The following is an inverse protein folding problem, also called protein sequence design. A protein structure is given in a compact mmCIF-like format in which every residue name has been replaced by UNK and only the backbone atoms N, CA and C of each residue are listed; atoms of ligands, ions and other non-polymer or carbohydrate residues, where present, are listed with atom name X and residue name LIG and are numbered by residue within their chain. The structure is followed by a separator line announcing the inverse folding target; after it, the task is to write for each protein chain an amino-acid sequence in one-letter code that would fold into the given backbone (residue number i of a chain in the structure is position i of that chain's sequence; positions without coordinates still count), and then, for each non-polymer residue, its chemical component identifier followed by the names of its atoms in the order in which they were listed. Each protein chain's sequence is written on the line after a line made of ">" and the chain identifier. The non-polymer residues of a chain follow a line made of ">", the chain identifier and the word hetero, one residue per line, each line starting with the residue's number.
data_IF_523580285494
#
_entry.id   IF_523580285494
#
_cell.length_a   1.000
_cell.length_b   1.000
_cell.length_c   1.000
_cell.angle_alpha   90.00
_cell.angle_beta   90.00
_cell.angle_gamma   90.00
#
_symmetry.space_group_name_H-M   'P 1'
#
loop_
_entity.id
_entity.type
_entity.pdbx_description
1 polymer ?
#
# COMPACT_ATOMS: atom_id res chain seq x y z
N UNK A 1 -10.34 30.23 -17.96
CA UNK A 1 -11.53 29.86 -16.71
C UNK A 1 -11.20 29.24 -15.86
N UNK A 2 -11.82 29.96 -14.63
CA UNK A 2 -11.33 29.31 -13.61
C UNK A 2 -11.58 28.36 -12.77
N UNK A 3 -11.04 27.74 -12.44
CA UNK A 3 -11.57 25.95 -12.16
C UNK A 3 -12.50 25.94 -10.37
N UNK A 4 -12.94 27.18 -10.32
CA UNK A 4 -13.76 27.67 -9.41
C UNK A 4 -15.22 27.16 -9.23
N UNK A 5 -15.56 26.67 -10.46
CA UNK A 5 -17.11 26.76 -10.52
C UNK A 5 -17.58 24.76 -10.55
N UNK A 6 -16.90 24.14 -10.34
CA UNK A 6 -17.21 22.98 -10.51
C UNK A 6 -17.65 22.09 -9.08
N UNK A 7 -19.08 21.84 -8.91
CA UNK A 7 -19.18 21.19 -7.43
C UNK A 7 -18.08 20.09 -7.04
N UNK A 8 -17.80 20.18 -5.97
CA UNK A 8 -16.56 20.03 -4.94
C UNK A 8 -16.27 18.18 -5.62
N UNK A 9 -17.52 17.54 -5.64
CA UNK A 9 -17.75 15.88 -6.03
C UNK A 9 -17.08 15.88 -7.63
N UNK A 10 -17.81 16.54 -8.45
CA UNK A 10 -17.28 16.65 -10.02
C UNK A 10 -15.79 17.17 -9.76
N UNK A 11 -15.40 18.00 -9.11
CA UNK A 11 -13.95 18.43 -8.72
C UNK A 11 -12.81 17.34 -8.38
N UNK A 12 -13.46 16.25 -7.33
CA UNK A 12 -12.88 15.56 -6.66
C UNK A 12 -12.76 13.85 -7.91
N UNK A 13 -13.94 13.88 -8.79
CA UNK A 13 -13.33 12.74 -9.55
C UNK A 13 -12.88 12.87 -10.78
N UNK A 14 -12.84 14.40 -11.20
CA UNK A 14 -11.95 14.79 -12.37
C UNK A 14 -10.91 14.79 -11.88
N UNK A 15 -9.90 15.49 -10.95
CA UNK A 15 -9.06 15.89 -11.10
C UNK A 15 -8.05 14.93 -9.87
N UNK A 16 -8.58 14.32 -9.09
CA UNK A 16 -7.96 13.44 -7.94
C UNK A 16 -6.85 12.86 -8.75
N UNK A 17 -6.38 12.27 -7.69
CA UNK A 17 -4.58 11.46 -8.10
C UNK A 17 -4.61 10.33 -7.31
N UNK A 18 -5.92 9.96 -6.49
CA UNK A 18 -5.74 8.58 -5.50
C UNK A 18 -7.56 8.28 -6.30
N UNK A 19 -7.19 6.97 -6.22
CA UNK A 19 -8.85 6.35 -5.76
C UNK A 19 -9.50 6.44 -4.79
N UNK A 20 -11.10 6.51 -5.56
CA UNK A 20 -11.91 6.29 -4.14
C UNK A 20 -11.51 5.24 -3.04
N UNK A 21 -11.99 5.78 -1.97
CA UNK A 21 -11.64 5.17 -0.95
C UNK A 21 -13.01 3.60 -0.62
N UNK A 22 -13.06 3.03 -1.75
CA UNK A 22 -14.43 2.16 -1.64
C UNK A 22 -13.82 0.90 -1.32
N UNK A 23 -14.75 -0.31 -1.33
CA UNK A 23 -14.37 -1.76 -0.82
C UNK A 23 -13.46 -2.50 -1.75
N UNK A 24 -13.74 -1.95 -2.52
CA UNK A 24 -12.49 -2.62 -3.79
C UNK A 24 -10.89 -1.90 -3.86
N UNK A 25 -10.93 -0.62 -3.24
CA UNK A 25 -9.46 -0.37 -3.14
C UNK A 25 -9.17 -1.05 -1.80
N UNK A 26 -9.97 -1.47 -0.79
CA UNK A 26 -9.47 -2.15 0.08
C UNK A 26 -8.89 -3.58 -0.01
N UNK A 27 -9.47 -4.02 -0.90
CA UNK A 27 -9.48 -5.24 -1.60
C UNK A 27 -8.32 -5.71 -2.45
N UNK A 28 -7.87 -4.58 -3.30
CA UNK A 28 -6.53 -4.66 -4.16
C UNK A 28 -5.49 -4.20 -3.52
N UNK A 29 -6.16 -3.47 -2.44
CA UNK A 29 -4.74 -3.09 -1.55
C UNK A 29 -4.21 -4.27 -0.69
N UNK A 30 -4.92 -4.87 0.15
CA UNK A 30 -4.57 -6.02 0.49
C UNK A 30 -4.07 -7.39 -0.22
N UNK A 31 -4.30 -7.34 -1.13
CA UNK A 31 -3.75 -8.02 -2.31
C UNK A 31 -2.74 -7.68 -3.17
N UNK A 32 -2.52 -6.68 -3.39
CA UNK A 32 -1.08 -5.91 -3.56
C UNK A 32 0.17 -5.94 -2.55
N UNK A 33 -0.21 -5.75 -1.39
CA UNK A 33 0.95 -6.19 0.24
C UNK A 33 0.94 -7.42 -0.14
N UNK A 34 0.04 -8.57 -0.46
CA UNK A 34 0.43 -9.84 -0.12
C UNK A 34 0.99 -10.16 -1.11
N UNK A 35 0.74 -10.01 -2.83
CA UNK A 35 1.57 -10.15 -3.74
C UNK A 35 3.36 -9.61 -3.55
N UNK A 36 3.23 -8.33 -2.82
CA UNK A 36 4.47 -8.11 -2.87
C UNK A 36 5.25 -8.61 -1.68
N UNK A 37 5.37 -9.27 -0.45
CA UNK A 37 5.73 -10.38 0.04
C UNK A 37 6.15 -11.70 -0.93
N UNK A 38 5.09 -12.35 -0.99
CA UNK A 38 5.37 -13.44 -1.99
C UNK A 38 6.42 -13.18 -3.58
N UNK A 39 6.41 -11.94 -3.71
CA UNK A 39 6.89 -11.73 -5.36
C UNK A 39 8.43 -11.55 -4.86
N UNK A 40 8.57 -10.62 -3.33
CA UNK A 40 10.02 -10.25 -2.67
C UNK A 40 10.57 -11.84 -2.96
N UNK A 41 9.82 -12.58 -1.70
CA UNK A 41 11.04 -13.70 -1.69
C UNK A 41 10.82 -15.01 -3.18
N UNK A 42 9.81 -14.92 -3.98
CA UNK A 42 10.20 -15.31 -5.57
C UNK A 42 10.77 -15.08 -6.23
N UNK A 43 11.35 -13.50 -6.70
CA UNK A 43 12.62 -13.29 -7.27
C UNK A 43 13.67 -13.69 -5.78
N UNK A 44 13.74 -13.35 -5.11
CA UNK A 44 15.29 -13.49 -3.82
C UNK A 44 15.46 -14.98 -3.76
N UNK A 45 14.37 -16.28 -4.29
CA UNK A 45 14.75 -17.71 -3.36
C UNK A 45 14.70 -18.26 -4.55
N UNK A 46 13.31 -18.35 -5.13
CA UNK A 46 13.32 -19.23 -6.25
C UNK A 46 13.74 -19.22 -7.70
N UNK A 47 13.82 -17.87 -8.13
CA UNK A 47 14.70 -17.25 -9.19
C UNK A 47 16.48 -17.32 -8.50
N UNK A 48 16.48 -17.15 -7.34
CA UNK A 48 17.87 -16.94 -7.11
C UNK A 48 18.43 -15.87 -7.44
N UNK A 49 18.29 -14.66 -7.43
CA UNK A 49 18.47 -13.13 -7.96
C UNK A 49 19.35 -13.39 -6.55
N UNK A 50 18.67 -13.44 -5.22
CA UNK A 50 19.47 -13.26 -4.24
C UNK A 50 18.83 -11.17 -3.61
N UNK A 51 18.75 -11.03 -2.61
CA UNK A 51 18.11 -10.11 -2.04
C UNK A 51 18.75 -8.64 -2.69
N UNK A 52 20.12 -8.51 -2.63
CA UNK A 52 20.76 -7.10 -3.06
C UNK A 52 20.19 -6.72 -4.68
N UNK A 53 20.69 -7.84 -5.44
CA UNK A 53 20.38 -7.35 -6.86
C UNK A 53 18.98 -7.29 -6.72
N UNK A 54 17.67 -8.19 -6.73
CA UNK A 54 15.95 -7.81 -6.36
C UNK A 54 15.92 -6.56 -6.22
N UNK A 55 16.77 -6.17 -5.05
CA UNK A 55 16.20 -4.60 -4.14
C UNK A 55 16.51 -3.34 -5.47
N UNK A 56 18.03 -3.63 -5.98
CA UNK A 56 18.68 -2.71 -7.36
C UNK A 56 17.05 -3.05 -8.62
N UNK A 57 16.96 -4.02 -9.11
CA UNK A 57 15.89 -4.03 -9.79
C UNK A 57 14.40 -3.56 -9.64
N UNK A 58 14.00 -3.77 -8.26
CA UNK A 58 13.10 -3.46 -8.27
C UNK A 58 12.76 -1.85 -7.99
N UNK A 59 14.30 -1.75 -7.29
CA UNK A 59 14.46 -0.18 -6.78
C UNK A 59 14.28 0.76 -8.15
N UNK A 60 14.90 0.54 -9.09
CA UNK A 60 15.15 1.43 -10.31
C UNK A 60 13.25 1.15 -11.10
N UNK A 61 12.70 0.05 -11.07
CA UNK A 61 11.64 0.00 -11.37
C UNK A 61 10.37 0.71 -11.09
N UNK A 62 10.27 0.90 -9.12
CA UNK A 62 9.86 2.13 -8.87
C UNK A 62 10.16 3.46 -9.22
N UNK A 63 11.50 3.38 -9.15
CA UNK A 63 11.68 4.81 -9.67
C UNK A 63 11.33 5.34 -11.07
N UNK A 64 10.97 4.36 -11.85
CA UNK A 64 10.89 4.63 -13.21
C UNK A 64 9.09 4.62 -13.04
N UNK A 65 8.40 3.78 -12.49
CA UNK A 65 7.02 4.00 -12.07
C UNK A 65 6.67 5.55 -11.25
N UNK A 66 7.23 5.55 -10.42
CA UNK A 66 7.22 6.97 -9.79
C UNK A 66 7.35 8.09 -10.74
N UNK A 67 8.25 8.34 -11.41
CA UNK A 67 8.55 9.14 -12.31
C UNK A 67 7.24 9.04 -13.72
N UNK A 68 6.93 8.11 -14.11
CA UNK A 68 5.41 8.03 -14.63
C UNK A 68 4.55 8.14 -14.22
N UNK A 69 4.18 8.20 -13.06
CA UNK A 69 3.21 9.06 -12.16
C UNK A 69 3.19 10.01 -11.37
N UNK A 70 4.24 10.67 -11.39
CA UNK A 70 4.33 12.10 -11.24
C UNK A 70 4.37 12.56 -12.58
N UNK A 71 4.43 12.80 -13.90
CA UNK A 71 4.67 13.16 -15.02
C UNK A 71 3.00 13.04 -15.64
N UNK A 72 2.21 11.98 -14.86
CA UNK A 72 0.43 11.86 -15.56
C UNK A 72 0.03 13.09 -14.68
N UNK A 73 -0.44 13.85 -15.07
CA UNK A 73 -0.96 15.03 -14.89
C UNK A 73 -2.60 14.67 -14.00
N UNK A 74 -3.15 13.35 -14.17
CA UNK A 74 -5.07 12.76 -13.90
C UNK A 74 -4.35 11.49 -13.07
N UNK A 75 -4.95 11.04 -12.34
CA UNK A 75 -5.25 9.50 -11.92
C UNK A 75 -5.57 8.43 -13.00
N UNK A 76 -4.40 7.30 -12.96
CA UNK A 76 -4.38 6.45 -14.08
C UNK A 76 -4.40 5.29 -13.43
N UNK A 77 -5.35 4.37 -13.15
CA UNK A 77 -5.71 3.18 -12.39
C UNK A 77 -4.43 2.35 -12.30
N UNK A 78 -3.78 1.94 -13.90
CA UNK A 78 -2.77 1.20 -14.09
C UNK A 78 -1.45 1.90 -13.29
N UNK A 79 -1.40 3.38 -13.85
CA UNK A 79 0.15 3.41 -12.58
C UNK A 79 -0.03 3.54 -11.19
N UNK A 80 -0.91 3.83 -10.84
CA UNK A 80 -1.01 3.92 -9.44
C UNK A 80 -0.86 2.92 -8.68
N UNK A 81 -1.66 1.53 -9.56
CA UNK A 81 -1.66 0.25 -8.82
C UNK A 81 -0.43 -0.39 -8.89
N UNK A 82 0.36 0.15 -10.32
CA UNK A 82 1.93 -0.29 -10.39
C UNK A 82 2.61 -0.01 -9.48
N UNK A 83 2.46 1.62 -9.30
CA UNK A 83 3.54 2.58 -7.79
C UNK A 83 2.99 1.33 -6.67
N UNK A 84 1.74 1.13 -6.49
CA UNK A 84 1.60 0.55 -5.20
C UNK A 84 2.42 -0.86 -5.03
N UNK A 85 2.11 -1.72 -6.04
CA UNK A 85 2.83 -3.27 -6.09
C UNK A 85 4.15 -2.77 -5.86
N UNK A 86 4.77 -1.73 -6.86
CA UNK A 86 6.56 -2.05 -6.65
C UNK A 86 6.80 -1.18 -5.43
N UNK A 87 6.46 -0.71 -4.91
CA UNK A 87 6.50 -0.38 -3.48
C UNK A 87 5.91 -1.28 -2.38
N UNK A 88 5.37 -2.24 -2.87
CA UNK A 88 4.89 -3.29 -1.62
C UNK A 88 5.94 -4.36 -1.95
N UNK A 89 6.51 -4.36 -2.96
CA UNK A 89 8.00 -5.19 -2.91
C UNK A 89 8.83 -4.78 -2.57
N UNK A 90 9.49 -3.02 -2.54
CA UNK A 90 10.40 -2.44 -2.17
C UNK A 90 10.42 -2.45 -0.92
N UNK A 91 9.73 -1.91 -0.16
CA UNK A 91 9.19 -2.17 1.10
C UNK A 91 9.87 -3.35 2.13
N UNK A 92 9.27 -4.53 1.75
CA UNK A 92 9.79 -5.41 1.97
C UNK A 92 11.33 -5.55 1.89
N UNK A 93 11.54 -5.58 0.51
CA UNK A 93 13.48 -5.73 0.03
C UNK A 93 14.10 -4.91 1.06
N UNK A 94 13.29 -3.51 1.35
CA UNK A 94 14.17 -2.82 2.10
C UNK A 94 14.51 -3.42 3.56
N UNK A 95 13.14 -3.48 4.09
CA UNK A 95 13.02 -4.38 5.14
C UNK A 95 13.76 -5.65 5.65
N UNK A 96 14.25 -6.53 4.97
CA UNK A 96 14.87 -7.39 4.80
C UNK A 96 16.11 -7.59 4.56
N UNK A 97 16.88 -6.18 3.83
CA UNK A 97 18.37 -5.84 4.02
C UNK A 97 18.22 -5.54 4.82
N UNK A 98 17.76 -4.49 5.73
CA UNK A 98 18.24 -4.20 7.35
C UNK A 98 18.27 -5.35 8.12
N UNK A 99 17.43 -6.17 8.40
CA UNK A 99 17.11 -7.68 8.96
C UNK A 99 18.42 -8.61 8.85
N UNK A 100 18.17 -9.19 7.37
CA UNK A 100 18.79 -10.14 7.31
C UNK A 100 20.50 -10.06 6.39
N UNK A 101 20.40 -8.80 6.21
CA UNK A 101 21.51 -8.59 5.67
C UNK A 101 22.80 -7.97 6.60
N UNK A 102 21.94 -6.60 6.96
CA UNK A 102 22.64 -5.69 7.96
C UNK A 102 22.77 -6.50 9.27
N UNK A 103 21.80 -7.25 9.80
CA UNK A 103 21.79 -7.79 10.62
C UNK A 103 20.69 -6.85 11.65
N UNK A 104 20.07 -5.87 11.62
CA UNK A 104 19.17 -5.11 12.58
C UNK A 104 17.87 -5.75 12.63
N UNK A 105 17.91 -5.84 14.36
CA UNK A 105 16.71 -7.08 15.12
C UNK A 105 15.40 -6.32 14.34
N UNK A 106 14.64 -6.84 14.17
CA UNK A 106 13.23 -6.40 14.07
C UNK A 106 12.31 -5.25 14.66
N UNK A 107 12.86 -5.32 15.77
CA UNK A 107 12.31 -4.67 16.45
C UNK A 107 12.68 -3.40 16.73
N UNK A 108 14.36 -2.90 16.00
CA UNK A 108 14.96 -1.94 16.19
C UNK A 108 14.42 -1.35 14.66
N UNK A 109 14.33 -2.26 13.03
CA UNK A 109 13.86 -1.85 12.36
C UNK A 109 12.02 -1.13 12.13
N UNK A 110 11.40 -1.84 12.87
CA UNK A 110 10.13 -1.13 13.70
C UNK A 110 10.24 0.04 14.40
N UNK A 111 10.56 0.24 14.67
CA UNK A 111 11.03 1.71 15.93
C UNK A 111 11.35 2.71 14.46
N UNK A 112 12.86 2.32 13.86
CA UNK A 112 13.21 3.19 12.82
C UNK A 112 12.13 3.70 11.85
N UNK A 113 11.61 2.62 11.22
CA UNK A 113 10.13 2.93 10.49
C UNK A 113 9.19 3.57 10.86
N UNK A 114 8.41 3.43 12.15
CA UNK A 114 7.77 4.58 13.14
C UNK A 114 8.29 5.80 12.88
N UNK A 115 9.42 5.85 13.30
CA UNK A 115 9.92 7.56 13.55
C UNK A 115 9.35 7.75 12.37
N UNK A 116 10.53 7.53 11.13
CA UNK A 116 10.54 7.80 9.97
C UNK A 116 9.04 8.03 9.31
N UNK A 117 8.22 7.11 9.63
CA UNK A 117 6.62 7.49 9.23
C UNK A 117 5.83 8.58 9.82
N UNK A 118 6.22 8.65 11.28
CA UNK A 118 5.89 9.80 12.29
C UNK A 118 6.22 11.21 12.05
N UNK A 119 7.54 11.19 11.60
CA UNK A 119 8.44 12.10 11.07
C UNK A 119 7.97 13.22 9.45
N UNK A 120 6.99 11.89 8.67
CA UNK A 120 7.04 12.23 7.46
C UNK A 120 5.64 12.83 7.40
N UNK A 121 4.65 12.22 8.48
CA UNK A 121 3.42 13.05 8.57
C UNK A 121 3.34 13.92 9.85
N UNK A 122 4.32 14.69 10.69
CA UNK A 122 4.03 15.90 11.03
C UNK A 122 4.85 17.05 10.56
N UNK A 123 5.68 16.29 9.43
CA UNK A 123 6.55 17.21 8.32
C UNK A 123 5.03 17.93 7.37
N UNK A 124 4.25 16.71 6.90
CA UNK A 124 3.40 17.06 5.87
C UNK A 124 2.48 17.95 6.58
N UNK A 125 1.86 17.87 7.86
CA UNK A 125 0.77 17.98 8.49
C UNK A 125 1.73 19.56 8.23
N UNK A 126 2.49 19.87 9.61
CA UNK A 126 3.39 21.22 9.44
C UNK A 126 3.06 22.46 7.78
N UNK A 127 3.48 21.54 7.17
CA UNK A 127 3.47 22.01 5.42
C UNK A 127 1.93 22.31 5.12
N UNK A 128 1.02 21.72 5.11
CA UNK A 128 0.43 21.43 4.33
C UNK A 128 -1.43 21.86 5.42
N UNK A 129 -1.23 21.76 6.63
CA UNK A 129 -2.18 21.50 7.58
C UNK A 129 -3.29 20.44 7.27
N UNK A 130 -3.18 19.44 6.29
CA UNK A 130 -3.92 18.57 6.46
C UNK A 130 -2.96 17.26 5.72
N UNK A 131 -3.36 15.88 6.68
CA UNK A 131 -3.31 14.55 5.99
C UNK A 131 -4.26 13.92 5.02
N UNK A 132 -4.73 14.69 4.18
CA UNK A 132 -6.40 13.99 3.65
C UNK A 132 -5.92 13.89 2.43
N UNK A 133 -6.43 12.67 2.17
CA UNK A 133 -5.67 11.88 0.60
C UNK A 133 -6.70 12.21 -0.42
N UNK A 134 -8.15 12.92 -0.33
CA UNK A 134 -9.19 13.75 -0.81
C UNK A 134 -8.77 14.67 -1.48
N UNK A 135 -7.65 15.17 -1.02
CA UNK A 135 -6.79 16.45 -1.93
C UNK A 135 -5.59 16.46 -2.26
N UNK A 136 -4.65 15.32 -3.40
CA UNK A 136 -3.80 15.47 -3.70
C UNK A 136 -3.84 15.90 -5.23
N UNK A 137 -3.64 17.18 -5.48
CA UNK A 137 -3.90 18.12 -6.48
C UNK A 137 -2.18 18.30 -6.37
N UNK A 138 -1.42 18.78 -6.00
CA UNK A 138 -0.20 19.22 -6.13
C UNK A 138 1.00 18.27 -6.30
N UNK A 139 2.40 18.19 -7.13
CA UNK A 139 3.38 17.34 -6.58
C UNK A 139 3.71 17.09 -5.85
N UNK A 140 3.87 18.10 -5.18
CA UNK A 140 4.57 18.48 -3.30
C UNK A 140 3.34 17.44 -2.49
N UNK A 141 2.34 16.84 -2.54
CA UNK A 141 1.51 16.83 -1.91
C UNK A 141 1.49 15.06 -2.57
N UNK A 142 1.44 14.81 -4.00
CA UNK A 142 1.78 13.47 -4.16
C UNK A 142 3.12 12.75 -3.70
N UNK A 143 4.30 13.64 -3.79
CA UNK A 143 5.63 13.50 -2.31
C UNK A 143 5.17 12.65 -1.39
N UNK A 144 4.97 13.43 -0.76
CA UNK A 144 4.80 13.37 0.99
C UNK A 144 3.57 12.14 0.40
N UNK A 145 2.69 11.84 -0.01
CA UNK A 145 1.80 10.50 -0.28
C UNK A 145 2.82 9.33 -0.29
N UNK A 146 3.34 9.50 -1.11
CA UNK A 146 4.02 8.42 -1.98
C UNK A 146 5.50 8.02 -0.89
N UNK A 147 5.70 9.05 -0.16
CA UNK A 147 7.38 8.47 0.66
C UNK A 147 6.80 7.88 2.17
N UNK A 148 5.25 8.88 2.39
CA UNK A 148 4.48 8.10 3.81
C UNK A 148 4.32 6.76 3.22
N UNK A 149 3.96 6.09 1.82
CA UNK A 149 2.62 4.63 1.57
C UNK A 149 4.54 3.82 1.80
N UNK A 150 5.77 4.49 1.29
CA UNK A 150 6.73 3.50 1.35
C UNK A 150 6.70 3.20 2.76
N UNK A 151 7.05 4.13 3.68
CA UNK A 151 7.44 4.23 5.04
C UNK A 151 6.03 2.86 5.98
N UNK A 152 4.83 3.44 5.84
CA UNK A 152 3.59 2.55 5.49
C UNK A 152 3.82 0.86 5.53
N UNK A 153 4.63 0.58 4.51
CA UNK A 153 4.97 -0.23 3.49
C UNK A 153 6.11 -1.14 4.54
N UNK A 154 7.37 -0.55 4.29
CA UNK A 154 8.18 -1.03 5.20
C UNK A 154 8.13 -1.21 6.83
N UNK A 155 7.20 -0.76 7.14
CA UNK A 155 6.62 -0.28 8.68
C UNK A 155 6.09 -1.60 8.91
N UNK A 156 5.22 -2.16 8.03
CA UNK A 156 4.59 -3.15 7.83
C UNK A 156 4.71 -4.87 7.82
N UNK A 157 5.76 -4.30 6.88
CA UNK A 157 6.60 -5.36 7.05
C UNK A 157 7.31 -5.98 7.93
N UNK A 158 8.38 -4.78 8.59
CA UNK A 158 8.91 -5.03 9.61
C UNK A 158 8.29 -5.59 11.11
N UNK A 159 6.72 -4.75 11.23
CA UNK A 159 6.10 -4.75 12.09
C UNK A 159 5.54 -6.36 11.84
N UNK A 160 5.28 -7.16 10.65
CA UNK A 160 4.28 -8.03 10.50
C UNK A 160 5.55 -9.46 11.42
N UNK A 161 6.53 -9.33 10.36
CA UNK A 161 7.66 -10.34 11.02
C UNK A 161 7.92 -10.05 12.26
N UNK A 162 8.18 -9.17 13.29
CA UNK A 162 8.63 -9.12 14.25
C UNK A 162 7.28 -9.84 14.82
N UNK A 163 6.17 -9.62 14.90
CA UNK A 163 4.80 -10.44 15.34
C UNK A 163 4.94 -11.98 15.29
N UNK A 164 4.73 -12.39 14.33
CA UNK A 164 5.04 -13.74 13.68
C UNK A 164 5.97 -14.24 13.72
N UNK A 165 7.47 -14.22 13.67
CA UNK A 165 8.88 -14.76 13.72
C UNK A 165 9.54 -14.36 14.48
N UNK A 166 9.62 -12.44 15.23
CA UNK A 166 10.54 -12.03 16.18
C UNK A 166 9.92 -13.09 17.56
N UNK A 167 8.81 -12.97 17.87
CA UNK A 167 7.63 -13.02 18.59
C UNK A 167 7.60 -14.44 19.10
N UNK A 168 7.71 -15.28 17.68
CA UNK A 168 7.32 -16.21 17.12
C UNK A 168 5.54 -16.93 17.33
N UNK A 169 4.77 -15.70 17.23
CA UNK A 169 3.21 -15.88 17.08
C UNK A 169 3.02 -16.73 16.04
N UNK A 170 3.83 -16.96 15.17
CA UNK A 170 2.96 -17.54 13.65
C UNK A 170 2.03 -17.06 12.62
N UNK A 171 2.00 -17.11 11.76
CA UNK A 171 1.39 -16.11 10.47
C UNK A 171 -0.20 -16.19 10.70
N UNK A 172 -0.88 -17.05 11.39
CA UNK A 172 -1.74 -17.28 11.53
C UNK A 172 -2.57 -16.58 12.39
N UNK A 173 -1.68 -16.65 13.95
CA UNK A 173 -2.24 -15.47 14.50
C UNK A 173 -1.79 -14.25 14.27
N UNK A 174 -0.58 -14.34 13.66
CA UNK A 174 -0.65 -12.75 13.45
C UNK A 174 -1.85 -12.26 11.98
N UNK A 175 -2.47 -12.96 11.64
CA UNK A 175 -3.06 -12.55 10.16
C UNK A 175 -4.50 -11.88 11.10
N UNK A 176 -5.37 -13.16 12.45
CA UNK A 176 -6.12 -12.69 13.41
C UNK A 176 -6.06 -11.67 13.97
N UNK A 177 -4.73 -11.14 14.30
CA UNK A 177 -4.71 -10.08 15.55
C UNK A 177 -4.58 -8.89 14.48
N UNK A 178 -3.75 -8.77 13.09
CA UNK A 178 -3.99 -7.39 11.98
C UNK A 178 -5.64 -6.92 12.04
N UNK A 179 -6.16 -8.42 11.09
CA UNK A 179 -7.46 -8.33 10.93
C UNK A 179 -8.74 -7.59 12.16
N UNK A 180 -8.20 -8.28 13.57
CA UNK A 180 -8.78 -7.50 14.65
C UNK A 180 -8.77 -6.05 14.92
N UNK A 181 -7.42 -6.14 14.58
CA UNK A 181 -7.26 -4.30 14.79
C UNK A 181 -7.92 -3.51 13.85
N UNK A 182 -7.48 -3.78 12.68
CA UNK A 182 -8.67 -3.31 11.57
C UNK A 182 -10.13 -3.20 12.04
N UNK A 183 -10.60 -4.10 12.67
CA UNK A 183 -11.99 -4.39 12.77
C UNK A 183 -12.04 -3.35 14.27
N UNK A 184 -11.51 -3.33 15.31
CA UNK A 184 -11.80 -2.28 16.14
C UNK A 184 -11.46 -0.87 15.24
N UNK A 185 -10.69 -0.47 14.23
CA UNK A 185 -10.85 0.66 13.93
C UNK A 185 -12.26 0.84 13.34
N UNK A 186 -12.30 -0.11 12.26
CA UNK A 186 -14.20 0.28 11.39
C UNK A 186 -15.13 0.57 12.73
N UNK A 187 -14.99 -0.23 13.94
CA UNK A 187 -15.67 0.27 14.92
C UNK A 187 -15.21 1.35 15.46
N UNK A 188 -14.72 1.98 15.76
CA UNK A 188 -13.36 3.37 16.43
C UNK A 188 -14.33 4.22 15.31
N UNK A 189 -14.64 4.18 13.81
CA UNK A 189 -14.79 5.13 12.97
C UNK A 189 -16.81 5.16 12.67
N UNK A 190 -17.41 3.58 13.20
CA UNK A 190 -18.84 3.64 13.09
C UNK A 190 -19.48 3.76 13.79
N UNK A 191 -18.98 3.75 14.68
CA UNK A 191 -19.60 3.61 16.59
C UNK A 191 -19.17 5.20 17.31
N UNK A 192 -18.01 4.84 17.10
CA UNK A 192 -17.47 6.63 18.15
C UNK A 192 -17.10 7.48 17.20
N UNK A 193 -17.18 7.87 15.81
CA UNK A 193 -17.39 8.53 15.04
C UNK A 193 -15.79 9.54 14.82
N UNK A 194 -15.17 8.74 15.51
CA UNK A 194 -13.42 8.71 14.98
C UNK A 194 -13.11 9.59 13.99
N UNK A 195 -12.18 10.44 13.57
CA UNK A 195 -11.80 11.23 12.86
C UNK A 195 -11.34 10.05 11.14
N UNK A 196 -11.97 10.18 10.33
CA UNK A 196 -11.95 9.62 8.93
C UNK A 196 -10.55 9.22 8.53
N UNK A 197 -9.75 10.77 8.79
CA UNK A 197 -8.06 10.91 7.92
C UNK A 197 -7.56 9.95 8.79
N UNK A 198 -7.51 9.88 10.28
CA UNK A 198 -6.52 8.97 11.23
C UNK A 198 -6.97 7.34 10.81
N UNK A 199 -8.30 7.16 10.82
CA UNK A 199 -8.86 5.57 10.92
C UNK A 199 -7.91 5.41 9.24
N UNK A 200 -8.55 5.63 8.72
CA UNK A 200 -7.51 5.99 7.58
C UNK A 200 -6.06 5.33 7.46
N UNK A 201 -5.60 6.42 7.83
CA UNK A 201 -4.43 5.93 8.22
C UNK A 201 -3.74 4.54 8.96
N UNK A 202 -4.54 4.57 9.87
CA UNK A 202 -4.39 3.37 11.10
C UNK A 202 -4.42 2.16 10.24
N UNK A 203 -5.81 2.01 9.26
CA UNK A 203 -6.11 1.08 8.75
C UNK A 203 -5.23 0.40 7.52
N UNK A 204 -4.17 1.65 7.18
CA UNK A 204 -4.18 1.86 5.71
C UNK A 204 -2.41 0.65 6.08
N UNK A 205 -1.75 1.32 7.56
CA UNK A 205 -0.59 1.12 8.03
C UNK A 205 -0.87 -0.49 8.70
N UNK A 206 -1.80 -0.73 9.07
CA UNK A 206 -2.05 -2.66 9.32
C UNK A 206 -2.77 -3.23 8.29
N UNK A 207 -3.00 -2.87 6.93
CA UNK A 207 -3.45 -3.37 6.12
C UNK A 207 -1.73 -4.48 5.21
N UNK A 208 -0.91 -3.66 5.05
CA UNK A 208 0.49 -4.31 5.08
C UNK A 208 1.06 -5.25 5.77
N UNK A 209 1.14 -5.38 7.31
CA UNK A 209 1.53 -6.82 8.33
C UNK A 209 0.08 -7.53 8.00
N UNK A 210 -0.97 -7.19 8.15
CA UNK A 210 -2.29 -8.55 7.69
C UNK A 210 -2.10 -8.91 6.15
N UNK A 211 -1.43 -8.32 5.10
CA UNK A 211 -1.56 -8.89 3.45
C UNK A 211 -0.14 -9.95 3.98
N UNK A 212 1.11 -9.01 4.53
CA UNK A 212 2.59 -10.30 4.90
C UNK A 212 2.63 -11.36 5.49
N UNK A 213 1.55 -11.41 6.64
CA UNK A 213 1.39 -12.52 7.12
C UNK A 213 0.30 -13.61 6.62
N UNK A 214 -0.83 -12.63 5.48
CA UNK A 214 -2.07 -13.98 4.12
C UNK A 214 -0.20 -14.28 3.47
N UNK A 215 0.16 -13.55 3.09
CA UNK A 215 1.40 -13.98 1.86
C UNK A 215 2.00 -15.31 2.42
N UNK A 216 2.51 -15.17 3.33
CA UNK A 216 3.75 -16.33 4.41
C UNK A 216 2.77 -17.20 4.52
N UNK A 217 1.82 -17.39 5.24
CA UNK A 217 0.38 -18.02 5.85
C UNK A 217 -0.32 -18.92 4.40
N UNK A 218 0.06 -18.39 3.08
CA UNK A 218 0.35 -19.06 2.10
C UNK A 218 1.63 -19.66 1.41
N UNK A 219 2.45 -19.06 1.17
CA UNK A 219 3.61 -19.37 0.40
C UNK A 219 4.54 -20.33 1.31
N UNK A 220 5.09 -20.10 2.30
CA UNK A 220 5.86 -20.37 3.43
C UNK A 220 5.46 -21.92 3.74
N UNK A 221 6.28 -22.69 3.97
CA UNK A 221 6.70 -23.94 4.13
C UNK A 221 5.76 -24.75 5.24
N UNK A 222 5.40 -25.65 5.69
CA UNK A 222 4.60 -25.58 6.96
C UNK A 222 5.44 -26.18 8.37
N UNK A 223 6.75 -26.64 8.13
CA UNK A 223 7.83 -26.40 8.79
C UNK A 223 7.93 -24.85 9.82
N UNK A 224 7.50 -23.82 8.93
CA UNK A 224 7.71 -22.54 9.04
C UNK A 224 6.23 -22.05 9.45
N UNK A 225 5.57 -22.93 9.51
CA UNK A 225 3.98 -22.35 9.68
C UNK A 225 3.14 -21.77 9.03
N UNK A 226 3.37 -22.00 7.64
CA UNK A 226 2.73 -21.48 6.23
C UNK A 226 1.69 -23.14 5.86
N UNK A 227 1.45 -22.54 4.78
CA UNK A 227 0.45 -23.81 4.02
C UNK A 227 1.21 -24.79 2.97
N UNK A 228 2.30 -23.64 2.77
CA UNK A 228 3.33 -24.94 1.59
C UNK A 228 2.70 -25.05 0.23
N UNK A 229 1.90 -23.81 -0.19
CA UNK A 229 1.29 -23.42 -1.60
C UNK A 229 2.58 -22.69 -2.47
N UNK A 230 3.54 -22.23 -2.04
CA UNK A 230 4.87 -22.14 -2.58
C UNK A 230 4.86 -20.25 -3.10
N UNK A 231 5.34 -19.64 -2.85
CA UNK A 231 5.67 -18.00 -3.40
C UNK A 231 5.20 -18.02 -4.95
N UNK A 232 5.94 -18.81 -5.99
CA UNK A 232 5.50 -18.81 -7.13
C UNK A 232 4.27 -18.84 -7.52
N UNK A 233 3.24 -19.68 -7.25
CA UNK A 233 1.93 -20.29 -7.19
C UNK A 233 0.77 -18.62 -6.43
N UNK A 234 1.09 -18.44 -5.51
CA UNK A 234 0.62 -17.32 -4.69
C UNK A 234 0.71 -16.26 -5.56
N UNK A 235 1.96 -15.55 -5.68
CA UNK A 235 2.27 -14.78 -6.45
C UNK A 235 1.65 -14.71 -7.89
N UNK A 236 1.54 -15.53 -8.70
CA UNK A 236 0.74 -15.53 -9.92
C UNK A 236 -0.77 -15.29 -9.68
N UNK A 237 -0.96 -16.05 -8.84
CA UNK A 237 -2.74 -15.79 -8.56
C UNK A 237 -3.33 -14.44 -8.19
N UNK A 238 -2.19 -13.87 -7.43
CA UNK A 238 -2.70 -12.38 -6.98
C UNK A 238 -2.68 -11.21 -8.08
N UNK A 239 -1.26 -11.58 -8.62
CA UNK A 239 -0.85 -10.97 -9.37
C UNK A 239 -2.34 -10.72 -10.84
N UNK A 240 -2.87 -11.85 -10.91
CA UNK A 240 -3.70 -11.60 -11.75
C UNK A 240 -5.16 -11.29 -11.33
N UNK A 241 -5.44 -11.44 -10.46
CA UNK A 241 -6.73 -10.66 -9.47
C UNK A 241 -6.43 -9.36 -9.17
N UNK A 242 -5.23 -9.03 -9.27
CA UNK A 242 -4.55 -7.47 -8.95
C UNK A 242 -4.88 -7.23 -10.49
N UNK A 243 -4.68 -7.57 -11.14
CA UNK A 243 -4.49 -6.76 -13.17
C UNK A 243 -6.30 -6.82 -12.82
N UNK A 244 -6.86 -7.70 -12.99
CA UNK A 244 -8.35 -7.88 -12.92
C UNK A 244 -9.06 -6.77 -12.63
N UNK A 245 -9.20 -6.42 -11.19
CA UNK A 245 -9.53 -5.48 -10.29
C UNK A 245 -8.74 -4.49 -10.94
N UNK A 246 -7.76 -4.05 -10.92
CA UNK A 246 -7.37 -2.76 -11.13
C UNK A 246 -7.65 -2.46 -12.74
N UNK A 247 -7.79 -3.02 -13.32
CA UNK A 247 -8.79 -2.82 -15.06
C UNK A 247 -10.22 -2.60 -14.37
N UNK A 248 -11.07 -3.44 -14.15
CA UNK A 248 -12.55 -2.91 -13.37
C UNK A 248 -12.67 -1.36 -12.89
N UNK A 249 -11.55 -1.18 -11.52
CA UNK A 249 -11.51 0.31 -11.31
C UNK A 249 -11.24 1.28 -12.55
N UNK A 250 -10.39 1.28 -13.54
CA UNK A 250 -9.66 1.79 -14.53
C UNK A 250 -11.34 1.78 -15.23
N UNK A 251 -12.27 1.19 -15.43
CA UNK A 251 -13.02 1.60 -16.68
C UNK A 251 -14.42 1.72 -15.69
N UNK A 252 -14.06 1.54 -14.41
CA UNK A 252 -15.23 2.31 -13.61
C UNK A 252 -15.16 3.84 -13.45
N UNK A 253 -14.22 4.17 -13.44
CA UNK A 253 -13.67 5.59 -13.16
C UNK A 253 -13.40 5.93 -14.26
N UNK A 254 -13.29 5.78 -15.69
CA UNK A 254 -13.56 6.29 -16.96
C UNK A 254 -14.96 6.48 -17.37
N UNK A 255 -15.58 5.43 -16.95
CA UNK A 255 -17.55 5.89 -17.09
C UNK A 255 -17.60 6.79 -16.31
N UNK A 256 -17.75 6.79 -14.92
CA UNK A 256 -17.93 8.34 -13.55
C UNK A 256 -17.23 9.31 -14.41
N UNK A 257 -15.83 9.51 -15.12
CA UNK A 257 -15.49 10.62 -15.81
C UNK A 257 -16.44 11.43 -16.88
N UNK A 258 -16.23 10.17 -18.00
CA UNK A 258 -17.44 10.37 -18.96
C UNK A 258 -18.47 11.03 -18.69
N UNK A 259 -19.45 10.23 -17.40
CA UNK A 259 -20.70 11.05 -16.45
C UNK A 259 -20.47 12.41 -16.11
N UNK A 260 -19.61 12.50 -15.59
CA UNK A 260 -19.14 13.92 -14.78
C UNK A 260 -18.90 15.30 -15.82
N UNK A 261 -18.31 15.04 -16.91
CA UNK A 261 -18.10 15.64 -18.28
C UNK A 261 -19.77 16.13 -18.83
N UNK A 262 -20.45 15.54 -18.23
CA UNK A 262 -21.61 15.24 -19.25
C UNK A 262 -22.80 16.25 -18.66
N UNK A 263 -22.47 16.10 -17.64
CA UNK A 263 -23.13 17.38 -16.43
C UNK A 263 -23.01 19.05 -16.32
N UNK A 264 -24.29 19.29 -17.06
CA UNK A 264 -24.45 20.41 -17.10
C UNK A 264 -23.93 21.22 -15.83
N UNK A 265 -23.05 21.99 -16.11
CA UNK A 265 -23.12 23.53 -15.35
C UNK A 265 -24.06 24.12 -14.78
N UNK A 266 -24.43 23.71 -13.99
CA UNK A 266 -25.77 24.65 -13.36
C UNK A 266 -25.17 26.15 -13.11
N UNK A 267 -26.04 27.05 -13.78
CA UNK A 267 -25.84 27.90 -14.17
C UNK A 267 -26.41 28.70 -12.84
#
# INVERSE_FOLDING_TARGET
>A
MTNSTLPEHVRTILFNRVPEITFAFWVIKILSTTTGETFADYLNVDVGLGLQITTYIMGALLIAALIAQFVTKRYTSGAYWTVVVLISVVGTLITDNLTDVIGLPLWVSTIIFSVLLAVTFGIWFYRERTLSIHTIFTRRREAFYWVAILFTFALGTASGDLITEGLGLGYLVGVILFASLIGVIVIARFVFHANVVFCFWAAYVLTRPLGASIGDLLSQAPADGGLGIGATATSVVFLVVIVAVATYLGIKVGRQRRAAALEPVAA
#
